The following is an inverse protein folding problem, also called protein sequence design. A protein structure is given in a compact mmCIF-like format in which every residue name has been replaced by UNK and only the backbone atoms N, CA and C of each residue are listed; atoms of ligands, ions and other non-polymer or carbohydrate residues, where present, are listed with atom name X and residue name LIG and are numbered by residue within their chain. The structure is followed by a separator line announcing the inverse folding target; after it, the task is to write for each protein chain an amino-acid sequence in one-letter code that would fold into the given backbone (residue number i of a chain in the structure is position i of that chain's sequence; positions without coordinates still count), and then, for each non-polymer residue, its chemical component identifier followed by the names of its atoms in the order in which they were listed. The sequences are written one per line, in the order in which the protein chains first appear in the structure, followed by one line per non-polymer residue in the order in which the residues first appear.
data_IF_499641064860
#
_entry.id   IF_499641064860
#
_cell.length_a   1.000
_cell.length_b   1.000
_cell.length_c   1.000
_cell.angle_alpha   90.00
_cell.angle_beta   90.00
_cell.angle_gamma   90.00
#
_symmetry.space_group_name_H-M   'P 1'
#
loop_
_entity.id
_entity.type
_entity.pdbx_description
1 polymer ?
#
# COMPACT_ATOMS: atom_id res chain seq x y z
N UNK A 1 1.05 -11.30 -15.38
CA UNK A 1 1.10 -11.50 -13.74
C UNK A 1 1.67 -12.17 -13.13
N UNK A 2 2.13 -12.35 -12.07
CA UNK A 2 2.95 -13.29 -11.11
C UNK A 2 2.75 -12.79 -9.73
N UNK A 3 1.99 -13.34 -9.06
CA UNK A 3 1.57 -13.36 -7.73
C UNK A 3 3.05 -13.72 -7.11
N UNK A 4 3.67 -12.53 -6.01
CA UNK A 4 4.82 -12.78 -5.17
C UNK A 4 3.82 -12.88 -4.05
N UNK A 5 4.68 -14.37 -3.61
CA UNK A 5 3.57 -14.64 -1.85
C UNK A 5 4.39 -14.44 -0.97
N UNK A 6 5.86 -14.16 -1.41
CA UNK A 6 7.17 -13.85 0.24
C UNK A 6 7.88 -13.02 -0.38
N UNK A 7 8.10 -12.03 -0.14
CA UNK A 7 9.22 -11.49 -0.12
C UNK A 7 10.19 -10.91 1.28
N UNK A 8 11.55 -10.54 0.66
CA UNK A 8 12.02 -9.64 1.79
C UNK A 8 11.66 -8.39 2.21
N UNK A 9 11.84 -8.29 3.70
CA UNK A 9 11.07 -7.35 4.69
C UNK A 9 12.16 -6.79 5.78
N UNK A 10 12.56 -5.36 5.69
CA UNK A 10 12.99 -5.02 7.38
C UNK A 10 11.79 -4.48 7.98
N UNK A 11 11.67 -4.47 8.78
CA UNK A 11 10.87 -4.25 10.01
C UNK A 11 11.44 -2.98 10.87
N UNK A 12 11.39 -1.59 11.15
CA UNK A 12 12.18 -0.80 12.44
C UNK A 12 10.70 -0.98 13.39
N UNK A 13 11.08 -1.35 15.09
CA UNK A 13 10.17 -1.02 15.86
C UNK A 13 10.96 0.74 16.61
N UNK A 14 10.28 1.16 17.44
CA UNK A 14 10.97 2.14 18.06
C UNK A 14 10.08 2.23 19.20
N UNK A 15 10.92 2.48 19.94
CA UNK A 15 10.44 1.98 21.59
C UNK A 15 10.44 4.02 22.38
N UNK A 16 9.28 4.04 22.98
CA UNK A 16 9.08 5.41 24.09
C UNK A 16 10.85 5.98 24.39
N UNK A 17 11.92 5.18 24.53
CA UNK A 17 13.25 6.02 24.96
C UNK A 17 14.27 6.11 23.67
N UNK A 18 13.46 5.67 22.44
CA UNK A 18 13.84 6.37 21.44
C UNK A 18 15.01 4.73 20.69
N UNK A 19 14.93 3.76 21.37
CA UNK A 19 15.75 2.63 20.71
C UNK A 19 14.71 1.88 19.46
N UNK A 20 15.65 1.38 18.62
CA UNK A 20 15.29 0.73 17.65
C UNK A 20 15.19 -0.79 17.86
N UNK A 21 14.39 -1.70 17.64
CA UNK A 21 14.49 -2.65 17.19
C UNK A 21 14.44 -3.29 15.33
N UNK A 22 15.58 -3.72 14.77
CA UNK A 22 15.58 -4.09 13.53
C UNK A 22 15.45 -5.50 12.73
N UNK A 23 14.02 -5.90 12.63
CA UNK A 23 13.44 -7.31 12.25
C UNK A 23 13.92 -7.34 10.46
N UNK A 24 14.68 -8.33 10.26
CA UNK A 24 14.83 -8.15 8.72
C UNK A 24 14.43 -10.06 8.73
N UNK A 25 14.34 -10.46 7.30
CA UNK A 25 13.67 -11.92 6.92
C UNK A 25 13.00 -11.48 5.63
N UNK A 26 12.07 -12.70 5.50
CA UNK A 26 11.14 -13.54 4.32
C UNK A 26 9.98 -13.69 5.23
N UNK A 27 8.86 -12.85 4.58
CA UNK A 27 7.41 -12.65 5.13
C UNK A 27 6.54 -13.01 3.86
N UNK A 28 5.56 -13.31 4.51
CA UNK A 28 4.32 -13.08 3.32
C UNK A 28 3.38 -12.39 3.04
N UNK A 29 2.82 -12.51 2.29
CA UNK A 29 1.69 -11.45 1.90
C UNK A 29 0.50 -12.19 2.92
N UNK A 30 -0.68 -10.45 3.20
CA UNK A 30 -1.14 -10.82 4.16
C UNK A 30 -1.09 -11.02 5.85
N UNK A 31 -0.20 -10.10 6.05
CA UNK A 31 -0.04 -10.58 7.14
C UNK A 31 0.64 -8.80 7.65
N UNK A 32 0.22 -8.52 8.83
CA UNK A 32 0.66 -7.29 9.37
C UNK A 32 2.14 -6.85 9.50
N UNK A 33 2.64 -5.88 9.22
CA UNK A 33 4.00 -5.33 9.60
C UNK A 33 4.41 -4.34 9.74
N UNK A 34 5.47 -3.98 10.50
CA UNK A 34 5.84 -2.81 11.65
C UNK A 34 6.77 -1.51 10.51
N UNK A 35 6.52 -0.87 10.48
CA UNK A 35 7.01 0.14 9.59
C UNK A 35 7.68 -0.70 7.53
N UNK A 36 7.65 -1.15 7.29
CA UNK A 36 7.78 -2.62 6.51
C UNK A 36 8.87 -1.53 5.35
N UNK A 37 10.17 -1.86 5.18
CA UNK A 37 10.93 -1.80 3.86
C UNK A 37 11.03 -3.00 2.99
N UNK A 38 10.19 -2.87 1.99
CA UNK A 38 10.12 -4.25 1.32
C UNK A 38 11.27 -3.81 0.34
N UNK A 39 12.07 -4.94 0.17
CA UNK A 39 13.12 -5.14 -0.77
C UNK A 39 13.14 -6.28 -1.74
N UNK A 40 13.13 -5.87 -3.26
CA UNK A 40 13.68 -7.02 -4.25
C UNK A 40 15.18 -7.75 -4.11
N UNK A 41 14.87 -8.83 -4.55
CA UNK A 41 16.16 -9.82 -4.20
C UNK A 41 16.35 -10.31 -5.78
N UNK A 42 17.41 -10.39 -6.18
CA UNK A 42 17.83 -11.60 -7.34
C UNK A 42 17.88 -12.83 -7.19
N UNK A 43 18.34 -13.57 -8.13
CA UNK A 43 18.51 -14.86 -8.40
C UNK A 43 19.40 -15.20 -7.13
N UNK A 44 20.38 -14.62 -6.93
CA UNK A 44 21.54 -15.22 -5.97
C UNK A 44 21.16 -14.24 -4.27
N UNK A 45 19.56 -13.84 -4.47
CA UNK A 45 19.66 -13.91 -2.90
C UNK A 45 20.18 -12.56 -2.37
N UNK A 46 20.77 -11.65 -3.11
CA UNK A 46 20.98 -10.28 -2.62
C UNK A 46 20.02 -9.28 -2.98
N UNK A 47 20.43 -8.34 -2.22
CA UNK A 47 18.71 -6.86 -2.40
C UNK A 47 19.54 -6.30 -3.33
N UNK A 48 18.33 -6.40 -4.71
CA UNK A 48 18.80 -5.55 -5.91
C UNK A 48 18.22 -4.18 -5.94
N UNK A 49 17.25 -3.69 -4.52
CA UNK A 49 16.84 -2.63 -4.58
C UNK A 49 17.78 -1.51 -4.87
N UNK A 50 17.65 -0.65 -5.90
CA UNK A 50 18.52 -0.01 -6.36
C UNK A 50 18.11 1.07 -5.42
N UNK A 51 19.01 2.41 -5.10
CA UNK A 51 18.37 3.66 -4.49
C UNK A 51 18.15 4.61 -5.64
N UNK A 52 17.80 4.23 -6.80
CA UNK A 52 17.03 4.59 -8.09
C UNK A 52 15.70 4.20 -8.61
N UNK A 53 14.78 3.58 -7.80
CA UNK A 53 13.58 2.64 -7.95
C UNK A 53 12.95 3.86 -7.78
N UNK A 54 12.28 3.70 -9.04
CA UNK A 54 10.87 4.73 -8.96
C UNK A 54 9.90 4.46 -8.42
N UNK A 55 9.03 4.90 -7.48
CA UNK A 55 7.86 4.22 -6.78
C UNK A 55 6.82 5.50 -6.53
N UNK A 56 5.69 5.10 -7.60
CA UNK A 56 4.61 5.90 -7.56
C UNK A 56 3.62 5.52 -6.64
N UNK A 57 3.13 6.71 -6.08
CA UNK A 57 1.47 5.86 -4.92
C UNK A 57 0.58 6.38 -5.17
N UNK A 58 -0.36 5.65 -5.18
CA UNK A 58 -2.30 6.65 -4.91
C UNK A 58 -2.73 6.10 -3.87
N UNK A 59 -4.17 6.58 -3.68
CA UNK A 59 -4.95 6.21 -3.00
C UNK A 59 -5.90 5.79 -3.89
N UNK A 60 -6.52 4.18 -3.39
CA UNK A 60 -7.79 3.49 -4.09
C UNK A 60 -8.89 4.04 -4.23
N UNK A 61 -9.20 5.38 -4.51
CA UNK A 61 -10.31 6.07 -4.24
C UNK A 61 -11.14 6.04 -5.62
N UNK A 62 -12.36 6.59 -5.70
CA UNK A 62 -13.28 7.74 -6.55
C UNK A 62 -13.12 8.63 -5.76
N UNK A 63 -13.42 9.39 -6.02
CA UNK A 63 -13.61 10.93 -5.66
C UNK A 63 -14.41 12.10 -7.08
N UNK A 64 -15.40 11.65 -6.60
CA UNK A 64 -16.44 12.39 -7.80
C UNK A 64 -16.55 14.23 -7.89
N UNK A 65 -16.03 14.88 -6.93
CA UNK A 65 -15.32 16.36 -6.63
C UNK A 65 -14.59 16.92 -6.90
N UNK A 66 -13.71 16.09 -7.88
CA UNK A 66 -12.17 16.61 -8.46
C UNK A 66 -12.07 16.05 -10.18
N UNK A 67 -11.15 16.59 -10.52
CA UNK A 67 -10.73 16.39 -11.95
C UNK A 67 -11.00 14.75 -11.66
N UNK A 68 -11.73 14.19 -12.93
CA UNK A 68 -11.21 12.91 -12.85
C UNK A 68 -10.62 11.78 -13.36
N UNK A 69 -9.50 13.28 -13.90
CA UNK A 69 -7.74 12.33 -14.30
C UNK A 69 -6.77 11.99 -12.89
N UNK A 70 -7.35 12.96 -11.62
CA UNK A 70 -6.38 12.72 -10.40
C UNK A 70 -6.99 11.36 -10.14
N UNK A 71 -8.52 11.13 -9.74
CA UNK A 71 -8.49 9.60 -9.44
C UNK A 71 -9.52 8.76 -10.34
N UNK A 72 -9.36 7.21 -9.73
CA UNK A 72 -9.73 6.33 -10.37
C UNK A 72 -11.72 6.66 -10.44
N UNK A 73 -11.81 6.53 -11.92
CA UNK A 73 -13.19 6.27 -11.88
C UNK A 73 -13.73 5.08 -11.43
N UNK A 74 -14.67 4.33 -11.49
CA UNK A 74 -15.71 3.58 -10.95
C UNK A 74 -15.44 1.90 -11.35
N UNK A 75 -15.52 2.32 -13.15
CA UNK A 75 -15.23 1.00 -14.37
C UNK A 75 -13.33 0.49 -13.43
N UNK A 76 -12.22 1.56 -13.70
CA UNK A 76 -10.95 1.35 -13.42
C UNK A 76 -10.52 0.67 -11.62
N UNK A 77 -12.17 1.24 -10.76
CA UNK A 77 -11.88 0.89 -9.67
C UNK A 77 -12.22 -0.53 -9.23
N UNK A 78 -13.58 -1.05 -10.16
CA UNK A 78 -13.78 -2.57 -9.70
C UNK A 78 -13.27 -3.28 -10.82
N UNK A 79 -12.24 -2.80 -11.81
CA UNK A 79 -11.24 -3.29 -12.52
C UNK A 79 -10.12 -3.73 -11.51
N UNK A 80 -9.57 -2.77 -10.63
CA UNK A 80 -8.93 -3.25 -9.94
C UNK A 80 -9.23 -4.15 -8.91
N UNK A 81 -10.32 -3.78 -7.77
CA UNK A 81 -10.49 -4.51 -7.04
C UNK A 81 -10.82 -6.00 -7.48
N UNK A 82 -11.19 -5.79 -8.57
CA UNK A 82 -11.65 -7.63 -9.22
C UNK A 82 -10.11 -8.22 -9.27
N UNK A 83 -9.39 -7.79 -10.12
CA UNK A 83 -7.95 -8.01 -10.41
C UNK A 83 -6.64 -8.37 -9.24
N UNK A 84 -7.06 -7.47 -8.28
CA UNK A 84 -6.26 -7.69 -7.18
C UNK A 84 -6.49 -7.98 -5.54
N UNK A 85 -7.98 -8.33 -5.68
CA UNK A 85 -8.80 -9.09 -4.99
C UNK A 85 -8.72 -8.12 -3.36
N UNK A 86 -9.46 -7.12 -3.44
CA UNK A 86 -9.76 -6.31 -2.37
C UNK A 86 -11.21 -6.02 -2.71
N UNK A 87 -11.69 -5.51 -1.46
CA UNK A 87 -13.46 -4.88 -1.47
C UNK A 87 -13.16 -3.27 -1.35
N UNK A 88 -14.17 -3.11 -2.16
CA UNK A 88 -14.47 -1.46 -1.76
C UNK A 88 -15.59 -1.48 -1.48
N UNK A 89 -16.21 0.02 -1.33
CA UNK A 89 -17.55 0.38 -0.68
C UNK A 89 -17.47 2.11 -0.69
N UNK A 90 -18.76 1.96 -0.89
CA UNK A 90 -19.32 3.70 -1.12
C UNK A 90 -19.58 4.21 -0.10
N UNK A 91 -18.91 5.85 -0.16
CA UNK A 91 -18.74 6.59 1.00
C UNK A 91 -20.18 6.96 1.86
N UNK A 92 -20.45 6.52 3.19
CA UNK A 92 -21.66 6.47 3.54
C UNK A 92 -22.39 8.39 3.47
N UNK A 93 -21.58 8.92 3.48
CA UNK A 93 -22.27 10.67 3.56
C UNK A 93 -22.42 10.95 1.49
N UNK A 94 -21.09 10.48 0.86
CA UNK A 94 -20.70 10.94 -0.16
C UNK A 94 -20.88 10.21 -1.59
N UNK A 95 -22.33 10.45 -1.87
CA UNK A 95 -22.99 9.85 -3.07
C UNK A 95 -21.83 9.79 -4.45
N UNK A 96 -21.73 8.32 -4.84
CA UNK A 96 -20.53 8.06 -5.97
C UNK A 96 -18.80 8.48 -5.74
N UNK A 97 -18.41 8.35 -4.11
CA UNK A 97 -17.77 8.32 -3.57
C UNK A 97 -17.10 7.00 -3.39
N UNK A 98 -16.34 5.93 -3.54
CA UNK A 98 -16.06 5.16 -3.44
C UNK A 98 -14.78 4.86 -2.71
N UNK A 99 -14.34 4.28 -1.90
CA UNK A 99 -12.56 3.99 -1.40
C UNK A 99 -12.74 2.03 -1.77
N UNK A 100 -11.50 1.54 -1.27
CA UNK A 100 -11.22 0.74 -1.22
C UNK A 100 -10.77 0.24 0.69
N UNK A 101 -11.36 -0.90 1.19
CA UNK A 101 -11.79 -1.39 2.17
C UNK A 101 -10.79 -2.41 2.69
N UNK A 102 -10.53 -2.70 4.05
CA UNK A 102 -9.99 -3.76 4.78
C UNK A 102 -10.54 -4.05 6.29
N UNK A 103 -11.41 -5.66 6.12
CA UNK A 103 -12.40 -5.79 7.18
C UNK A 103 -11.62 -6.51 7.86
N UNK A 104 -10.28 -6.97 7.87
CA UNK A 104 -9.62 -7.97 8.68
C UNK A 104 -9.65 -7.41 9.75
N UNK A 105 -9.53 -5.85 10.61
CA UNK A 105 -9.55 -5.59 11.82
C UNK A 105 -9.95 -3.75 11.62
N UNK A 106 -10.90 -3.83 12.72
CA UNK A 106 -11.69 -2.49 12.77
C UNK A 106 -10.82 -1.01 12.53
N UNK A 107 -9.82 -1.35 12.81
CA UNK A 107 -8.38 0.07 13.01
C UNK A 107 -8.08 0.15 11.72
N UNK A 108 -8.53 -0.36 10.58
CA UNK A 108 -8.41 -0.16 8.95
C UNK A 108 -9.32 0.98 8.89
N UNK A 109 -9.23 2.23 8.97
CA UNK A 109 -10.50 3.30 8.80
C UNK A 109 -9.87 3.95 7.30
N UNK A 110 -8.83 3.66 6.58
CA UNK A 110 -8.56 4.80 5.82
C UNK A 110 -8.32 3.91 4.55
N UNK A 111 -8.76 4.16 3.79
CA UNK A 111 -8.42 3.51 2.01
C UNK A 111 -6.81 2.91 1.98
N UNK A 112 -6.60 2.10 1.33
CA UNK A 112 -5.44 1.54 0.75
C UNK A 112 -5.01 2.26 -0.17
N UNK A 113 -3.78 2.27 -0.51
CA UNK A 113 -2.69 2.29 -1.34
C UNK A 113 -2.39 1.71 -2.71
N UNK A 114 -2.28 1.50 -3.87
CA UNK A 114 -1.59 1.02 -4.94
C UNK A 114 -0.24 1.29 -5.15
N UNK A 115 0.61 0.90 -4.74
CA UNK A 115 2.02 1.59 -5.74
C UNK A 115 2.91 1.09 -6.74
N UNK A 116 2.88 1.49 -7.63
CA UNK A 116 3.41 1.01 -8.86
C UNK A 116 5.23 1.21 -9.15
N UNK A 117 5.61 0.22 -8.98
CA UNK A 117 7.12 0.33 -8.79
C UNK A 117 8.05 -0.17 -10.49
N UNK A 118 9.12 0.33 -10.60
CA UNK A 118 9.54 0.53 -11.57
C UNK A 118 10.81 0.09 -11.44
N UNK A 119 11.63 -1.19 -12.19
CA UNK A 119 12.70 -1.68 -11.42
C UNK A 119 13.05 -2.62 -12.25
N UNK A 120 14.67 -2.21 -13.13
CA UNK A 120 15.81 -3.22 -13.62
C UNK A 120 14.65 -3.99 -15.27
N UNK A 121 13.33 -2.64 -15.58
CA UNK A 121 12.66 -2.86 -17.03
C UNK A 121 11.50 -3.72 -16.70
N UNK A 122 11.48 -4.10 -15.01
CA UNK A 122 10.26 -5.22 -14.29
C UNK A 122 9.56 -4.02 -14.28
N UNK A 123 7.84 -4.17 -14.33
CA UNK A 123 7.22 -3.07 -13.65
C UNK A 123 6.58 -3.88 -11.93
N UNK A 124 6.57 -3.44 -10.72
CA UNK A 124 5.26 -4.61 -9.86
C UNK A 124 4.18 -3.50 -9.11
N UNK A 125 3.21 -4.26 -8.54
CA UNK A 125 2.15 -3.20 -7.78
C UNK A 125 2.43 -4.11 -7.10
N UNK A 126 2.64 -2.60 -5.48
CA UNK A 126 2.19 -3.62 -4.09
C UNK A 126 0.73 -2.78 -3.97
N UNK A 127 -0.02 -3.55 -2.94
CA UNK A 127 -1.44 -2.88 -2.38
C UNK A 127 -1.34 -3.17 -1.26
N UNK A 128 -1.16 -1.86 -0.16
CA UNK A 128 -1.35 -2.22 1.17
C UNK A 128 -2.10 -1.01 1.87
N UNK A 129 -2.46 -1.30 3.02
CA UNK A 129 -3.32 -0.78 3.85
C UNK A 129 -2.64 -0.43 5.21
N UNK A 130 -2.80 1.30 5.37
CA UNK A 130 -1.91 1.31 6.83
C UNK A 130 -3.14 1.55 7.86
N UNK A 131 -2.21 1.36 9.19
CA UNK A 131 -3.05 1.57 10.26
C UNK A 131 -2.26 2.06 11.42
N UNK A 132 -2.60 3.05 12.47
CA UNK A 132 -2.05 2.91 13.61
C UNK A 132 -1.87 1.98 14.58
N UNK A 133 -1.29 1.31 15.32
CA UNK A 133 -1.03 0.37 16.38
C UNK A 133 -2.04 1.18 17.69
N UNK A 134 -2.97 2.08 17.76
CA UNK A 134 -3.16 3.23 18.61
C UNK A 134 -4.30 3.91 18.34
N UNK A 135 -5.05 3.39 17.70
CA UNK A 135 -6.32 4.16 17.13
C UNK A 135 -7.53 4.60 18.10
N UNK A 136 -6.98 4.35 19.13
CA UNK A 136 -7.84 5.19 20.37
C UNK A 136 -6.67 5.83 21.34
N UNK A 137 -6.06 7.03 20.72
CA UNK A 137 -5.16 8.11 21.92
C UNK A 137 -6.22 8.89 21.78
N UNK A 138 -6.01 9.66 23.60
CA UNK A 138 -6.57 10.76 23.45
C UNK A 138 -5.75 12.45 23.14
N UNK A 139 -4.61 11.97 22.31
CA UNK A 139 -3.62 12.53 22.01
C UNK A 139 -3.02 12.86 20.33
N UNK A 140 -2.89 13.44 19.69
CA UNK A 140 -2.41 13.45 17.73
C UNK A 140 -1.49 12.97 17.39
N UNK A 141 -1.63 12.29 16.37
CA UNK A 141 -0.13 11.20 15.88
C UNK A 141 0.73 12.37 15.81
N UNK A 142 0.91 13.59 15.97
CA UNK A 142 2.26 14.42 16.16
C UNK A 142 2.81 14.26 17.54
N UNK A 143 2.06 14.07 18.43
CA UNK A 143 2.79 13.91 19.93
C UNK A 143 2.80 12.21 20.42
N UNK A 144 2.70 11.55 19.45
CA UNK A 144 3.02 10.24 20.20
C UNK A 144 3.96 9.65 19.68
N UNK A 145 5.70 9.40 19.81
CA UNK A 145 6.47 8.52 18.77
C UNK A 145 6.55 7.51 19.26
N UNK A 146 5.07 6.72 20.25
CA UNK A 146 5.05 5.03 20.59
C UNK A 146 3.70 4.56 19.69
N UNK A 147 3.11 5.10 18.87
CA UNK A 147 2.24 5.05 17.44
C UNK A 147 2.96 4.03 16.44
N UNK A 148 2.60 2.54 16.64
CA UNK A 148 3.77 2.06 15.48
C UNK A 148 2.43 1.91 14.11
N UNK A 149 3.14 2.39 13.07
CA UNK A 149 2.62 2.94 11.56
C UNK A 149 2.76 0.85 11.57
N UNK A 150 1.53 0.22 11.44
CA UNK A 150 1.17 -1.61 10.99
C UNK A 150 0.80 -1.18 9.67
N UNK A 151 1.22 -1.48 8.75
CA UNK A 151 1.07 -2.01 6.94
C UNK A 151 0.25 -3.03 6.98
N UNK A 152 -0.45 -3.30 6.37
CA UNK A 152 -1.03 -4.56 6.13
C UNK A 152 -0.96 -4.74 4.16
N UNK A 153 0.05 -5.72 4.30
CA UNK A 153 0.07 -6.17 2.29
C UNK A 153 -0.69 -6.86 1.71
N UNK A 154 -1.46 -6.75 0.91
CA UNK A 154 -2.26 -7.18 0.64
C UNK A 154 -2.15 -8.22 -0.33
N UNK A 155 -1.18 -7.61 -1.17
CA UNK A 155 -0.54 -8.44 -2.20
C UNK A 155 0.55 -7.75 -2.77
N UNK A 156 1.50 -8.22 -4.07
CA UNK A 156 2.47 -7.58 -4.78
C UNK A 156 2.89 -8.67 -5.79
N UNK A 157 2.48 -7.88 -7.28
CA UNK A 157 2.50 -8.49 -8.03
C UNK A 157 3.49 -8.13 -9.30
N UNK A 158 4.39 -9.54 -10.04
CA UNK A 158 4.87 -8.68 -11.34
C UNK A 158 4.44 -8.61 -12.34
N UNK A 159 4.55 -7.69 -13.29
CA UNK A 159 3.92 -7.57 -14.27
C UNK A 159 2.42 -7.62 -14.79
N UNK A 160 2.51 -6.30 -13.96
CA UNK A 160 0.80 -6.18 -13.10
C UNK A 160 0.17 -6.03 -14.25
N UNK A 161 -1.53 -6.44 -14.26
CA UNK A 161 -2.71 -6.05 -15.48
C UNK A 161 -2.65 -4.49 -15.14
N UNK A 162 -2.49 -3.48 -15.93
CA UNK A 162 -2.78 -2.51 -16.14
C UNK A 162 -2.95 -1.54 -17.12
N UNK A 163 -4.10 -0.79 -17.69
CA UNK A 163 -4.48 0.16 -18.76
C UNK A 163 -3.12 1.34 -18.92
N UNK A 164 -3.16 1.74 -19.72
CA UNK A 164 -2.03 2.96 -19.99
C UNK A 164 -2.99 4.27 -18.95
N UNK A 165 -4.18 4.55 -18.80
CA UNK A 165 -4.87 5.27 -18.00
C UNK A 165 -4.52 5.19 -16.83
N UNK A 166 -4.54 3.72 -16.26
CA UNK A 166 -4.40 3.58 -14.83
C UNK A 166 -3.22 3.79 -14.22
N UNK A 167 -2.23 3.36 -15.17
CA UNK A 167 -0.93 4.01 -14.95
C UNK A 167 -0.77 5.26 -14.73
N UNK A 168 -1.08 6.04 -15.88
CA UNK A 168 -1.12 7.72 -15.72
C UNK A 168 -1.46 8.13 -14.63
N UNK A 169 -2.90 7.85 -14.29
CA UNK A 169 -2.91 8.21 -12.67
C UNK A 169 -2.29 7.55 -11.59
N UNK A 170 -2.01 6.77 -11.46
CA UNK A 170 -0.79 6.17 -10.75
C UNK A 170 0.42 7.21 -10.76
N UNK A 171 0.86 7.44 -11.71
CA UNK A 171 1.76 8.19 -12.08
C UNK A 171 1.72 10.01 -11.86
N UNK A 172 0.78 10.35 -12.17
CA UNK A 172 0.05 11.83 -12.04
C UNK A 172 0.50 12.01 -10.01
N UNK A 173 0.95 12.51 -9.50
CA UNK A 173 0.63 13.51 -8.46
C UNK A 173 -0.99 13.86 -8.37
N UNK A 174 -1.51 12.95 -8.08
CA UNK A 174 -2.71 14.05 -7.78
C UNK A 174 -2.67 14.62 -6.01
#
# INVERSE_FOLDING_TARGET
MILIEKFYCVQTEIFGDGSEIIKEGIVSIKTELIRPSIKFLNDAGSITSSEKRKAYRKKIIVNPFVDPNEYFNINELLFLSKTYGFEIEEHTIHKGYFLSVLKINLLYTTPGEIILIEEKGKQYILLEFSRWSSEKQPRSAAEDQLGEDITYIVGIWENPLLTDEIITKIKNKG
#
